data_IF_729528705630
#
_entry.id   IF_729528705630
#
_cell.length_a   1.000
_cell.length_b   1.000
_cell.length_c   1.000
_cell.angle_alpha   90.00
_cell.angle_beta   90.00
_cell.angle_gamma   90.00
#
_symmetry.space_group_name_H-M   'P 1'
#
loop_
_entity.id
_entity.type
_entity.pdbx_description
1 polymer ?
#
# COMPACT_ATOMS: atom_id res chain seq x y z
N UNK A 1 5.24 -18.57 25.30
CA UNK A 1 4.44 -16.98 25.13
C UNK A 1 5.04 -17.20 23.65
N UNK A 2 3.69 -16.96 22.47
CA UNK A 2 4.62 -16.50 21.31
C UNK A 2 4.08 -14.96 21.11
N UNK A 3 5.91 -14.18 20.51
CA UNK A 3 5.85 -13.08 20.65
C UNK A 3 5.48 -12.62 19.21
N UNK A 4 3.38 -12.66 19.46
CA UNK A 4 2.92 -11.67 18.11
C UNK A 4 3.52 -10.17 18.24
N UNK A 5 4.48 -9.70 17.21
CA UNK A 5 4.61 -8.51 17.28
C UNK A 5 3.56 -7.62 17.53
N UNK A 6 3.78 -6.44 18.08
CA UNK A 6 2.35 -5.65 18.73
C UNK A 6 2.13 -4.63 17.47
N UNK A 7 1.43 -4.83 16.93
CA UNK A 7 1.08 -4.00 15.60
C UNK A 7 0.05 -4.15 14.82
N UNK A 8 -0.60 -3.45 14.16
CA UNK A 8 -1.13 -3.66 12.90
C UNK A 8 -0.28 -3.48 11.95
N UNK A 9 -1.17 -4.68 10.67
CA UNK A 9 -0.21 -5.11 9.90
C UNK A 9 -1.08 -5.00 8.54
N UNK A 10 -0.64 -4.30 7.42
CA UNK A 10 -1.61 -3.86 6.31
C UNK A 10 -0.89 -3.61 4.99
N UNK A 11 -1.63 -4.52 3.98
CA UNK A 11 -0.34 -4.52 2.83
C UNK A 11 -1.10 -3.59 1.44
N UNK A 12 -0.13 -2.27 1.52
CA UNK A 12 -0.59 -1.08 0.19
C UNK A 12 -0.60 -1.86 -0.82
N UNK A 13 -1.88 -2.21 -1.17
CA UNK A 13 -2.03 -3.43 -2.41
C UNK A 13 -2.37 -2.50 -4.05
N UNK A 14 -1.56 -3.21 -4.78
CA UNK A 14 -1.93 -2.83 -6.28
C UNK A 14 -3.06 -3.28 -6.47
N UNK A 15 -3.76 -2.53 -7.23
CA UNK A 15 -5.23 -2.54 -7.60
C UNK A 15 -5.68 -3.92 -8.96
N UNK A 16 -4.24 -4.19 -9.37
CA UNK A 16 -4.49 -5.22 -10.32
C UNK A 16 -4.02 -6.61 -9.71
N UNK A 17 -3.34 -6.81 -9.00
CA UNK A 17 -2.32 -7.91 -8.64
C UNK A 17 -2.14 -8.45 -6.89
N UNK A 18 -2.72 -7.19 -5.86
CA UNK A 18 -2.95 -7.61 -4.86
C UNK A 18 -1.94 -7.49 -4.08
N UNK A 19 -0.65 -7.36 -4.65
CA UNK A 19 0.62 -7.44 -4.20
C UNK A 19 0.92 -5.72 -3.82
N UNK A 20 2.20 -5.67 -2.72
CA UNK A 20 2.18 -4.34 -2.27
C UNK A 20 3.51 -4.66 -0.86
N UNK A 21 3.75 -3.24 -0.49
CA UNK A 21 4.31 -3.45 0.66
C UNK A 21 3.73 -3.58 1.55
N UNK A 22 4.22 -4.06 3.04
CA UNK A 22 3.40 -4.21 4.03
C UNK A 22 3.83 -2.90 5.26
N UNK A 23 2.66 -2.40 5.23
CA UNK A 23 2.90 -1.34 6.15
C UNK A 23 2.52 -1.93 7.57
N UNK A 24 2.94 -0.91 8.99
CA UNK A 24 2.93 -1.66 10.09
C UNK A 24 2.79 -0.23 11.12
N UNK A 25 2.48 -0.77 12.26
CA UNK A 25 2.07 0.82 13.65
C UNK A 25 1.12 1.21 12.68
N UNK A 26 1.50 3.16 12.99
CA UNK A 26 0.06 3.94 12.42
C UNK A 26 0.13 3.94 11.09
N UNK A 27 1.35 3.56 10.25
CA UNK A 27 0.64 3.82 9.25
C UNK A 27 -0.61 2.52 8.73
N UNK A 28 -0.17 1.16 9.22
CA UNK A 28 -1.38 -0.12 8.95
C UNK A 28 -2.56 0.93 9.78
N UNK A 29 -2.30 1.38 10.45
CA UNK A 29 -3.34 1.89 11.43
C UNK A 29 -4.87 2.53 10.64
N UNK A 30 -4.07 3.59 10.07
CA UNK A 30 -4.68 4.75 8.86
C UNK A 30 -4.89 4.34 8.02
N UNK A 31 -4.04 3.35 7.36
CA UNK A 31 -4.77 2.64 5.64
C UNK A 31 -6.21 1.69 6.20
N UNK A 32 -6.00 1.08 7.22
CA UNK A 32 -7.07 0.05 7.86
C UNK A 32 -8.30 0.98 8.42
N UNK A 33 -7.60 2.02 8.73
CA UNK A 33 -9.03 3.03 9.15
C UNK A 33 -9.77 4.04 8.28
N UNK A 34 -9.04 4.36 7.36
CA UNK A 34 -9.47 5.05 6.07
C UNK A 34 -9.61 5.07 4.90
N UNK A 35 -9.15 2.69 4.47
CA UNK A 35 -8.95 2.58 3.16
C UNK A 35 -8.09 2.94 2.51
N UNK A 36 -6.95 3.92 2.56
CA UNK A 36 -6.28 4.69 1.96
C UNK A 36 -5.06 4.64 1.90
N UNK A 37 -3.96 4.46 1.23
CA UNK A 37 -2.56 4.79 1.97
C UNK A 37 -2.13 5.83 2.13
N UNK A 38 -1.58 6.12 3.34
CA UNK A 38 -0.65 7.55 4.27
C UNK A 38 -0.20 8.21 3.00
N UNK A 39 -0.51 9.57 2.96
CA UNK A 39 0.12 10.57 2.29
C UNK A 39 1.84 10.17 1.61
N UNK A 40 2.65 10.32 2.87
CA UNK A 40 3.73 10.10 2.77
C UNK A 40 4.44 8.79 2.16
N UNK A 41 3.58 7.32 2.63
CA UNK A 41 3.92 6.07 1.90
C UNK A 41 3.45 6.05 0.02
N UNK A 42 2.49 7.11 0.04
CA UNK A 42 1.71 6.89 -0.80
C UNK A 42 3.04 8.10 -1.74
N UNK A 43 3.83 8.81 -1.35
CA UNK A 43 4.44 9.61 -2.27
C UNK A 43 5.69 9.12 -2.66
N UNK A 44 6.28 7.81 -1.31
CA UNK A 44 7.20 7.14 -1.38
C UNK A 44 6.74 5.75 -2.86
N UNK A 45 5.49 5.13 -2.78
CA UNK A 45 5.25 4.57 -3.69
C UNK A 45 5.72 5.13 -5.30
N UNK A 46 5.02 6.07 -5.26
CA UNK A 46 4.96 7.01 -6.41
C UNK A 46 6.46 7.28 -7.22
N UNK A 47 7.76 7.50 -6.04
CA UNK A 47 8.64 7.63 -6.33
C UNK A 47 9.64 6.26 -7.18
N UNK A 48 8.94 5.29 -6.74
CA UNK A 48 9.29 3.80 -6.59
C UNK A 48 8.73 3.05 -8.02
N UNK A 49 8.07 3.51 -8.53
CA UNK A 49 7.41 3.66 -9.97
C UNK A 49 5.92 3.10 -9.82
N UNK A 50 5.34 3.06 -8.76
CA UNK A 50 3.86 3.61 -8.75
C UNK A 50 3.34 3.98 -9.44
N UNK A 51 2.00 3.97 -9.50
CA UNK A 51 1.20 5.10 -10.54
C UNK A 51 0.00 5.12 -9.88
N UNK A 52 -1.07 6.13 -10.41
CA UNK A 52 -2.20 5.91 -9.82
C UNK A 52 -3.23 5.81 -10.93
N UNK A 53 -4.08 5.20 -10.89
CA UNK A 53 -4.84 4.91 -12.14
C UNK A 53 -6.49 4.97 -11.29
N UNK A 54 -7.41 5.76 -12.25
CA UNK A 54 -8.66 5.98 -11.77
C UNK A 54 -9.68 5.27 -11.51
N UNK A 55 -9.35 4.29 -11.88
CA UNK A 55 -10.27 2.90 -11.55
C UNK A 55 -9.93 1.90 -10.61
N UNK A 56 -8.75 1.69 -10.47
CA UNK A 56 -8.13 0.65 -9.79
C UNK A 56 -6.66 1.48 -8.84
N UNK A 57 -6.90 2.33 -8.33
CA UNK A 57 -6.25 3.12 -7.02
C UNK A 57 -4.54 2.75 -7.37
N UNK A 58 -3.83 2.40 -6.41
CA UNK A 58 -2.81 2.62 -6.90
C UNK A 58 -1.92 1.25 -7.80
N UNK A 59 -1.70 1.67 -8.85
CA UNK A 59 -0.67 0.55 -9.57
C UNK A 59 0.70 0.39 -9.59
N UNK A 60 1.71 -1.14 -8.79
CA UNK A 60 2.75 -1.30 -8.57
C UNK A 60 3.55 -0.99 -10.76
N UNK A 61 4.64 -0.88 -10.33
CA UNK A 61 5.58 -1.04 -11.71
C UNK A 61 5.80 -2.21 -12.40
N UNK A 62 5.14 -3.31 -11.43
CA UNK A 62 5.15 -4.93 -12.87
C UNK A 62 3.75 -4.60 -13.89
N UNK A 63 3.39 -4.03 -13.78
CA UNK A 63 2.00 -3.59 -14.69
C UNK A 63 2.26 -2.10 -15.38
N UNK A 64 3.36 -1.87 -16.32
CA UNK A 64 3.68 -0.89 -16.84
C UNK A 64 2.68 -0.42 -18.19
N UNK A 65 1.92 -0.94 -18.62
CA UNK A 65 0.98 -1.31 -19.48
C UNK A 65 -0.70 -0.56 -18.91
N UNK A 66 -1.03 -0.97 -17.68
CA UNK A 66 -2.27 -0.46 -17.34
C UNK A 66 -3.02 0.69 -17.09
N UNK A 67 -2.11 1.84 -17.70
CA UNK A 67 -2.96 3.18 -17.45
C UNK A 67 -4.10 3.68 -18.21
#
# INVERSE_FOLDING_TARGET
MACQPGGQIAPADCGLCEGGPILVGDLAAELIELDQVPEPDRRWLLGHGWREHPRHGLICADHPGAV
#
